data_IF_355095404325
#
_entry.id   IF_355095404325
#
_cell.length_a   1.000
_cell.length_b   1.000
_cell.length_c   1.000
_cell.angle_alpha   90.00
_cell.angle_beta   90.00
_cell.angle_gamma   90.00
#
_symmetry.space_group_name_H-M   'P 1'
#
loop_
_entity.id
_entity.type
_entity.pdbx_description
1 polymer ?
#
# COMPACT_ATOMS: atom_id res chain seq x y z
N UNK A 1 1.66 -29.61 5.33
CA UNK A 1 0.41 -29.23 5.68
C UNK A 1 0.19 -27.63 6.27
N UNK A 2 -0.44 -26.99 5.62
CA UNK A 2 -0.82 -25.84 5.78
C UNK A 2 -1.94 -25.54 6.82
N UNK A 3 -1.83 -25.79 7.69
CA UNK A 3 -2.68 -25.66 9.18
C UNK A 3 -3.56 -24.01 8.69
N UNK A 4 -4.82 -24.20 8.67
CA UNK A 4 -6.20 -22.57 8.47
C UNK A 4 -4.87 -21.95 9.79
N UNK A 5 -4.85 -20.87 9.53
CA UNK A 5 -4.41 -19.57 10.35
C UNK A 5 -5.46 -19.02 10.88
N UNK A 6 -5.29 -18.99 12.08
CA UNK A 6 -6.78 -19.06 13.14
C UNK A 6 -6.60 -17.30 12.65
N UNK A 7 -7.91 -17.37 12.67
CA UNK A 7 -8.74 -15.40 12.40
C UNK A 7 -7.89 -14.75 13.70
N UNK A 8 -7.42 -13.40 13.32
CA UNK A 8 -6.62 -12.75 14.39
C UNK A 8 -8.16 -11.91 14.36
N UNK A 9 -8.59 -11.67 15.72
CA UNK A 9 -8.84 -10.82 15.98
C UNK A 9 -8.76 -9.33 16.61
N UNK A 10 -9.13 -8.32 15.86
CA UNK A 10 -8.70 -6.66 16.10
C UNK A 10 -9.35 -6.33 16.56
N UNK A 11 -9.59 -5.63 17.51
CA UNK A 11 -10.67 -4.27 17.89
C UNK A 11 -10.14 -3.20 17.90
N UNK A 12 -11.51 -2.26 16.61
CA UNK A 12 -10.86 -1.10 15.91
C UNK A 12 -11.90 -0.13 16.60
N UNK A 13 -11.79 1.08 17.67
CA UNK A 13 -12.21 1.90 18.10
C UNK A 13 -12.37 3.03 17.15
N UNK A 14 -13.45 3.73 16.80
CA UNK A 14 -13.82 4.97 15.73
C UNK A 14 -13.91 5.79 16.84
N UNK A 15 -14.13 6.96 16.17
CA UNK A 15 -14.51 8.31 16.78
C UNK A 15 -15.86 8.58 16.17
N UNK A 16 -16.76 9.43 16.38
CA UNK A 16 -18.52 9.64 16.28
C UNK A 16 -18.72 9.89 15.34
N UNK A 17 -17.18 10.68 14.25
CA UNK A 17 -17.53 10.84 12.84
C UNK A 17 -17.84 9.80 11.87
N UNK A 18 -16.75 8.94 12.51
CA UNK A 18 -16.71 7.32 11.55
C UNK A 18 -17.82 6.63 11.66
N UNK A 19 -18.12 6.68 13.15
CA UNK A 19 -19.75 5.54 13.60
C UNK A 19 -20.50 5.84 12.51
N UNK A 20 -21.01 7.29 12.78
CA UNK A 20 -22.15 7.47 11.75
C UNK A 20 -22.03 7.39 10.34
N UNK A 21 -20.37 8.27 9.51
CA UNK A 21 -20.73 7.47 7.90
C UNK A 21 -20.28 6.31 7.81
N UNK A 22 -20.30 5.49 8.90
CA UNK A 22 -20.84 3.44 8.84
C UNK A 22 -22.14 3.24 8.77
N UNK A 23 -23.04 3.83 9.73
CA UNK A 23 -24.38 3.65 9.71
C UNK A 23 -25.24 3.35 8.39
N UNK A 24 -26.29 2.45 8.54
CA UNK A 24 -26.70 1.77 7.37
C UNK A 24 -25.83 0.57 6.67
N UNK A 25 -24.35 1.01 6.61
CA UNK A 25 -23.81 -0.53 6.32
C UNK A 25 -24.25 -1.61 6.70
N UNK A 26 -24.64 -3.00 6.12
CA UNK A 26 -24.76 -4.04 6.83
C UNK A 26 -24.05 -4.85 7.08
N UNK A 27 -22.85 -4.88 6.46
CA UNK A 27 -21.51 -5.48 6.96
C UNK A 27 -20.61 -4.66 7.05
N UNK A 28 -20.45 -3.86 8.17
CA UNK A 28 -19.54 -3.08 8.84
C UNK A 28 -17.83 -4.02 8.89
N UNK A 29 -17.65 -5.12 9.32
CA UNK A 29 -16.65 -5.52 9.37
C UNK A 29 -16.18 -6.29 8.05
N UNK A 30 -17.04 -6.47 7.17
CA UNK A 30 -16.35 -6.39 5.57
C UNK A 30 -16.14 -5.66 5.05
N UNK A 31 -16.96 -4.28 5.17
CA UNK A 31 -16.52 -2.77 4.56
C UNK A 31 -15.15 -2.30 4.70
N UNK A 32 -14.78 -2.29 6.34
CA UNK A 32 -13.81 -2.02 6.48
C UNK A 32 -12.57 -2.71 6.03
N UNK A 33 -12.55 -4.62 6.52
CA UNK A 33 -11.63 -4.82 5.06
C UNK A 33 -11.10 -4.99 4.03
N UNK A 34 -12.22 -4.73 3.17
CA UNK A 34 -12.12 -4.33 1.86
C UNK A 34 -11.49 -3.16 1.90
N UNK A 35 -11.96 -1.90 2.66
CA UNK A 35 -11.19 -0.59 2.50
C UNK A 35 -9.76 -0.72 2.81
N UNK A 36 -9.24 -1.72 4.16
CA UNK A 36 -8.32 -1.38 4.55
C UNK A 36 -7.47 -2.14 3.44
N UNK A 37 -7.83 -3.36 2.93
CA UNK A 37 -6.94 -4.06 1.34
C UNK A 37 -6.74 -3.44 0.47
N UNK A 38 -8.12 -2.46 0.52
CA UNK A 38 -7.67 -1.58 -1.19
C UNK A 38 -6.51 -0.52 -0.35
N UNK A 39 -6.83 -0.08 0.67
CA UNK A 39 -5.69 1.42 1.00
C UNK A 39 -4.64 0.62 0.91
N UNK A 40 -3.83 -0.54 1.63
CA UNK A 40 -2.78 -1.32 1.68
C UNK A 40 -2.38 -1.45 0.15
N UNK A 41 -3.19 -1.82 -0.94
CA UNK A 41 -2.55 -2.30 -2.11
C UNK A 41 -2.33 -1.04 -2.70
N UNK A 42 -2.79 0.24 -2.66
CA UNK A 42 -2.24 1.22 -3.10
C UNK A 42 -1.57 2.17 -2.86
N UNK A 43 -0.85 1.62 -1.39
CA UNK A 43 -0.43 2.88 -0.72
C UNK A 43 1.23 2.38 -1.11
N UNK A 44 1.93 3.66 -1.53
CA UNK A 44 3.74 3.51 -2.11
C UNK A 44 4.11 2.32 -0.83
N UNK A 45 4.55 1.10 -1.36
CA UNK A 45 5.47 0.49 -0.66
C UNK A 45 6.75 0.65 0.20
N UNK A 46 7.22 2.00 -0.46
CA UNK A 46 8.69 2.40 0.31
C UNK A 46 8.47 3.04 1.46
N UNK A 47 7.44 4.39 1.47
CA UNK A 47 6.80 5.41 2.09
C UNK A 47 5.63 4.80 3.46
N UNK A 48 4.96 3.95 2.98
CA UNK A 48 4.35 3.31 3.58
C UNK A 48 2.83 4.05 3.71
N UNK A 49 2.94 5.18 2.84
CA UNK A 49 2.00 6.31 2.66
C UNK A 49 1.93 7.63 3.56
N UNK A 50 3.13 7.45 4.30
CA UNK A 50 3.65 9.05 4.44
C UNK A 50 3.99 9.76 3.56
N UNK A 51 4.30 9.73 2.45
CA UNK A 51 4.31 10.68 1.37
C UNK A 51 5.96 11.50 1.09
N UNK A 52 6.41 11.30 2.48
CA UNK A 52 8.28 11.21 2.96
C UNK A 52 8.85 10.47 3.24
N UNK A 53 10.03 10.60 3.08
CA UNK A 53 11.17 9.33 3.54
C UNK A 53 11.73 9.56 4.88
N UNK A 54 11.78 8.95 5.51
CA UNK A 54 13.02 9.62 6.61
C UNK A 54 14.30 9.00 6.13
N UNK A 55 15.44 9.85 7.13
CA UNK A 55 16.83 9.83 6.07
C UNK A 55 17.24 8.09 6.19
N UNK A 56 17.16 7.25 6.93
CA UNK A 56 17.57 6.01 6.37
C UNK A 56 16.91 5.19 5.19
N UNK A 57 15.48 5.65 5.00
CA UNK A 57 14.53 4.93 4.09
C UNK A 57 15.21 5.92 2.59
N UNK A 58 15.65 7.21 2.35
CA UNK A 58 16.11 8.16 1.53
C UNK A 58 17.72 7.55 1.47
N UNK A 59 18.25 7.12 2.25
CA UNK A 59 19.94 6.60 1.82
C UNK A 59 20.04 5.26 1.11
N UNK A 60 18.36 4.39 1.65
CA UNK A 60 18.77 3.47 0.89
C UNK A 60 17.93 3.54 -0.44
N UNK A 61 16.84 4.62 -0.56
CA UNK A 61 16.22 4.65 -1.99
C UNK A 61 17.42 5.33 -2.91
N UNK A 62 18.22 5.57 -2.66
CA UNK A 62 19.79 6.54 -3.29
C UNK A 62 20.44 5.39 -3.97
N UNK A 63 19.90 4.19 -3.64
CA UNK A 63 21.31 3.31 -4.12
C UNK A 63 20.59 2.27 -4.67
N UNK A 64 19.38 1.59 -4.79
CA UNK A 64 18.72 1.32 -5.23
C UNK A 64 17.97 2.17 -6.37
N UNK A 65 17.88 3.48 -6.64
CA UNK A 65 17.30 4.05 -7.34
C UNK A 65 18.53 4.61 -9.00
N UNK A 66 19.93 3.83 -8.41
CA UNK A 66 20.73 4.06 -9.48
C UNK A 66 20.81 3.11 -10.29
N UNK A 67 19.97 2.05 -10.17
CA UNK A 67 19.53 0.84 -11.22
C UNK A 67 18.57 0.90 -11.58
N UNK A 68 17.58 1.51 -10.79
CA UNK A 68 16.05 1.45 -11.14
C UNK A 68 15.31 2.88 -11.73
N UNK A 69 15.04 3.36 -12.21
CA UNK A 69 14.57 4.58 -12.78
C UNK A 69 13.21 5.28 -12.66
N UNK A 70 12.97 5.62 -12.61
CA UNK A 70 11.24 6.08 -12.52
C UNK A 70 11.22 6.81 -13.80
N UNK A 71 10.08 6.08 -14.56
CA UNK A 71 9.48 6.22 -16.65
C UNK A 71 8.30 6.94 -16.19
N UNK A 72 7.95 7.46 -17.27
CA UNK A 72 6.77 7.63 -17.25
C UNK A 72 6.28 6.54 -18.62
N UNK A 73 4.79 5.88 -18.44
CA UNK A 73 4.18 5.25 -19.48
C UNK A 73 3.81 5.66 -20.50
N UNK A 74 3.95 5.57 -21.58
CA UNK A 74 3.56 6.23 -22.87
C UNK A 74 1.88 5.81 -22.97
N UNK A 75 1.45 4.56 -22.75
CA UNK A 75 0.16 4.50 -22.73
C UNK A 75 -0.71 5.37 -22.26
N UNK A 76 -0.88 4.77 -20.62
CA UNK A 76 -1.24 5.21 -19.48
C UNK A 76 -0.74 6.40 -18.42
N UNK A 77 0.42 7.10 -18.95
CA UNK A 77 1.21 8.47 -18.61
C UNK A 77 1.33 8.23 -16.88
N UNK A 78 1.50 6.89 -16.06
CA UNK A 78 1.56 6.77 -14.95
C UNK A 78 3.07 6.53 -14.99
N UNK A 79 3.37 6.94 -13.56
CA UNK A 79 5.45 7.08 -13.38
C UNK A 79 5.07 4.80 -12.77
N UNK A 80 6.20 4.67 -13.82
CA UNK A 80 6.43 3.19 -13.59
C UNK A 80 8.37 3.00 -13.06
N UNK A 81 8.45 2.02 -12.17
CA UNK A 81 10.34 1.09 -12.11
C UNK A 81 10.40 1.11 -13.39
N UNK A 82 11.80 0.83 -13.58
CA UNK A 82 12.22 0.19 -14.63
C UNK A 82 13.59 -0.02 -14.26
N UNK A 83 14.04 -1.53 -13.88
CA UNK A 83 15.54 -2.36 -13.87
C UNK A 83 16.01 -1.38 -15.09
N UNK A 84 17.44 -0.98 -14.56
CA UNK A 84 18.60 -1.22 -16.05
C UNK A 84 19.41 -2.52 -15.92
N UNK A 85 19.13 -3.24 -15.11
CA UNK A 85 19.50 -4.68 -15.03
C UNK A 85 18.69 -5.91 -15.82
N UNK A 86 17.59 -5.61 -16.09
CA UNK A 86 16.57 -5.89 -16.62
C UNK A 86 16.76 -6.08 -18.27
N UNK A 87 17.67 -7.15 -18.84
CA UNK A 87 18.41 -7.52 -20.14
C UNK A 87 16.75 -8.61 -20.21
N UNK A 88 15.87 -7.70 -21.28
CA UNK A 88 14.34 -8.60 -21.40
C UNK A 88 14.70 -10.01 -22.19
N UNK A 89 14.20 -10.93 -21.82
CA UNK A 89 14.05 -12.36 -21.89
C UNK A 89 12.08 -12.45 -22.61
#
# INVERSE_FOLDING_TARGET
MHGKKKAEIITFKVDESLSGAMEGIPNRSEFIRSAVLAALQNTCPLCKGEGILTPDQQRHWLTFSKDHQFRKCSSCHAYHLVCSADHGA
#
